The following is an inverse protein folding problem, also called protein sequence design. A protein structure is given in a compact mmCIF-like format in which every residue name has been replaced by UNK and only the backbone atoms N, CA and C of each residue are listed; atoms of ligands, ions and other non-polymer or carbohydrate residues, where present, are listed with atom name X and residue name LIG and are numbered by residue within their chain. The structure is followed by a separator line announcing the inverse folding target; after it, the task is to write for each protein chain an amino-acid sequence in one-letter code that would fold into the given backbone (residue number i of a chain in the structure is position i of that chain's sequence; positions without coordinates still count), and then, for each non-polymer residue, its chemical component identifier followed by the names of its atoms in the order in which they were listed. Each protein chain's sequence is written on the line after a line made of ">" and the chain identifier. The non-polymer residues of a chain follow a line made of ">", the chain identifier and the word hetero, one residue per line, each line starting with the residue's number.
data_IF_867386159709
#
_entry.id   IF_867386159709
#
_cell.length_a   1.000
_cell.length_b   1.000
_cell.length_c   1.000
_cell.angle_alpha   90.00
_cell.angle_beta   90.00
_cell.angle_gamma   90.00
#
_symmetry.space_group_name_H-M   'P 1'
#
loop_
_entity.id
_entity.type
_entity.pdbx_description
1 polymer ?
#
# COMPACT_ATOMS: atom_id res chain seq x y z
N UNK A 1 59.59 58.76 5.44
CA UNK A 1 58.60 58.25 4.90
C UNK A 1 58.33 56.68 4.44
N UNK A 2 59.89 55.81 4.60
CA UNK A 2 59.26 54.32 4.57
C UNK A 2 59.03 53.55 6.03
N UNK A 3 58.81 54.38 6.78
CA UNK A 3 57.71 53.79 8.19
C UNK A 3 57.06 53.76 8.32
N UNK A 4 56.11 55.03 7.68
CA UNK A 4 54.50 55.61 7.65
C UNK A 4 53.93 54.48 6.21
N UNK A 5 54.51 53.96 5.44
CA UNK A 5 54.79 53.14 4.54
C UNK A 5 54.48 51.22 5.04
N UNK A 6 55.19 51.22 5.89
CA UNK A 6 54.83 49.50 6.68
C UNK A 6 53.34 49.81 7.37
N UNK A 7 53.16 50.68 8.03
CA UNK A 7 52.72 50.82 8.74
C UNK A 7 51.08 50.77 8.07
N UNK A 8 50.68 51.26 7.31
CA UNK A 8 49.33 51.47 6.35
C UNK A 8 49.46 50.34 5.31
N UNK A 9 50.51 49.49 5.31
CA UNK A 9 50.13 48.07 4.21
C UNK A 9 50.08 47.12 4.86
N UNK A 10 50.58 46.95 6.44
CA UNK A 10 50.59 46.17 7.47
C UNK A 10 48.74 46.41 8.37
N UNK A 11 48.21 47.57 8.01
CA UNK A 11 47.04 47.63 8.39
C UNK A 11 45.88 47.38 7.24
N UNK A 12 46.08 47.29 6.34
CA UNK A 12 45.85 46.97 4.88
C UNK A 12 45.46 45.27 4.87
N UNK A 13 46.35 44.76 5.45
CA UNK A 13 46.57 43.27 5.33
C UNK A 13 45.61 42.33 6.07
N UNK A 14 45.29 43.27 7.42
CA UNK A 14 44.32 42.88 8.45
C UNK A 14 43.15 43.44 8.60
N UNK A 15 42.87 44.22 7.55
CA UNK A 15 41.55 44.37 7.27
C UNK A 15 40.95 43.47 5.94
N UNK A 16 41.63 43.16 5.07
CA UNK A 16 41.24 41.74 4.03
C UNK A 16 41.28 40.66 4.91
N UNK A 17 42.38 40.51 6.13
CA UNK A 17 42.18 39.26 6.15
C UNK A 17 40.70 38.85 7.00
N UNK A 18 40.24 40.32 7.86
CA UNK A 18 39.21 40.57 8.41
C UNK A 18 37.71 40.19 7.78
N UNK A 19 38.08 40.96 6.24
CA UNK A 19 36.52 40.83 5.78
C UNK A 19 36.54 39.36 5.10
N UNK A 20 37.93 38.46 4.94
CA UNK A 20 37.45 36.98 4.18
C UNK A 20 37.38 36.27 5.99
N UNK A 21 37.61 36.77 6.66
CA UNK A 21 37.12 35.98 7.40
C UNK A 21 35.33 35.61 7.99
N UNK A 22 34.91 36.74 8.07
CA UNK A 22 33.25 37.72 7.87
C UNK A 22 32.57 36.96 6.72
N UNK A 23 33.20 36.93 5.84
CA UNK A 23 32.55 36.56 4.51
C UNK A 23 32.42 35.01 5.13
N UNK A 24 33.45 34.35 5.28
CA UNK A 24 33.42 32.94 4.85
C UNK A 24 32.28 32.24 6.22
N UNK A 25 32.14 33.60 7.51
CA UNK A 25 31.27 32.70 8.26
C UNK A 25 30.25 33.34 8.09
N UNK A 26 29.41 33.98 6.80
CA UNK A 26 28.28 33.95 6.43
C UNK A 26 27.83 32.90 5.68
N UNK A 27 28.63 32.23 5.31
CA UNK A 27 28.10 30.77 4.60
C UNK A 27 27.65 29.55 5.17
N UNK A 28 28.38 29.68 6.80
CA UNK A 28 27.61 28.43 7.22
C UNK A 28 26.30 28.30 8.08
N UNK A 29 25.37 28.83 7.06
CA UNK A 29 23.89 28.86 7.75
C UNK A 29 23.62 27.00 7.67
N UNK A 30 22.80 26.52 9.06
CA UNK A 30 22.80 25.44 8.82
C UNK A 30 21.27 25.38 8.10
N UNK A 31 21.65 24.47 7.37
CA UNK A 31 20.67 23.86 6.11
C UNK A 31 19.70 23.11 7.09
N UNK A 32 18.60 23.34 7.53
CA UNK A 32 17.83 22.45 8.25
C UNK A 32 16.63 21.81 7.01
N UNK A 33 17.52 20.80 6.88
CA UNK A 33 16.43 19.74 5.96
C UNK A 33 15.56 19.68 6.54
N UNK A 34 14.14 20.46 6.48
CA UNK A 34 12.73 20.12 6.66
C UNK A 34 12.22 18.65 6.09
N UNK A 35 12.37 17.78 7.27
CA UNK A 35 11.53 16.76 6.89
C UNK A 35 10.30 16.84 6.69
N UNK A 36 9.72 17.26 5.54
CA UNK A 36 8.25 17.53 5.08
C UNK A 36 7.55 16.17 5.06
N UNK A 37 6.80 15.52 5.68
CA UNK A 37 5.81 14.64 5.33
C UNK A 37 4.70 15.28 5.06
N UNK A 38 4.87 15.05 4.01
CA UNK A 38 3.01 15.48 3.10
C UNK A 38 2.25 14.12 3.70
N UNK A 39 1.07 14.25 4.45
CA UNK A 39 0.40 13.41 4.66
C UNK A 39 -1.12 13.68 3.79
N UNK A 40 -0.56 13.21 2.35
CA UNK A 40 -1.76 13.15 1.54
C UNK A 40 -2.58 12.26 1.75
N UNK A 41 -3.66 12.23 2.71
CA UNK A 41 -4.68 11.23 2.86
C UNK A 41 -6.04 12.08 3.70
N UNK A 42 -6.01 13.26 4.04
CA UNK A 42 -6.40 14.58 4.80
C UNK A 42 -7.89 14.95 3.41
N UNK A 43 -8.61 14.15 2.77
CA UNK A 43 -9.56 14.54 1.93
C UNK A 43 -9.95 13.68 0.26
N UNK A 44 -8.88 13.02 0.53
CA UNK A 44 -8.77 11.64 -0.44
C UNK A 44 -10.28 11.27 -1.08
N UNK A 45 -11.38 11.52 -1.93
CA UNK A 45 -12.64 10.45 -1.71
C UNK A 45 -11.90 9.16 -1.86
N UNK A 46 -12.49 7.98 -0.80
CA UNK A 46 -11.81 6.86 -1.51
C UNK A 46 -12.84 6.02 -2.35
N UNK A 47 -12.03 5.39 -2.98
CA UNK A 47 -12.89 4.49 -4.13
C UNK A 47 -13.58 3.54 -3.53
N UNK A 48 -14.61 3.69 -3.48
CA UNK A 48 -15.99 2.27 -3.10
C UNK A 48 -15.69 1.29 -3.96
N UNK A 49 -15.63 -0.03 -3.45
CA UNK A 49 -15.43 -1.41 -4.10
C UNK A 49 -16.71 -2.31 -3.75
N UNK A 50 -16.92 -2.72 -4.12
CA UNK A 50 -18.21 -4.46 -3.74
C UNK A 50 -16.94 -5.52 -3.93
N UNK A 51 -16.86 -6.34 -2.77
CA UNK A 51 -16.42 -7.21 -2.86
C UNK A 51 -17.59 -8.67 -2.61
N UNK A 52 -17.97 -9.17 -3.29
CA UNK A 52 -19.01 -10.29 -3.74
C UNK A 52 -18.44 -11.52 -2.67
N UNK A 53 -18.56 -12.14 -1.61
CA UNK A 53 -17.83 -13.76 -0.96
C UNK A 53 -17.59 -14.54 -2.12
N UNK A 54 -16.54 -15.01 -1.93
CA UNK A 54 -16.09 -16.31 -3.26
C UNK A 54 -16.79 -17.27 -3.10
N UNK A 55 -17.35 -17.76 -4.31
CA UNK A 55 -18.17 -19.31 -4.52
C UNK A 55 -17.39 -20.19 -4.02
N UNK A 56 -17.66 -21.16 -2.90
CA UNK A 56 -16.55 -22.16 -2.45
C UNK A 56 -16.02 -21.57 -1.22
N UNK A 57 -15.74 -19.98 -0.72
CA UNK A 57 -15.02 -19.49 0.40
C UNK A 57 -15.63 -20.33 1.34
N UNK A 58 -16.99 -20.69 1.37
CA UNK A 58 -17.50 -20.86 3.02
C UNK A 58 -17.07 -22.51 3.42
N UNK A 59 -16.09 -23.27 2.36
CA UNK A 59 -16.16 -24.79 2.89
C UNK A 59 -14.23 -24.19 2.58
N UNK A 60 -13.75 -23.50 2.10
CA UNK A 60 -12.30 -23.02 2.41
C UNK A 60 -12.03 -22.87 3.81
N UNK A 61 -10.22 -23.15 3.94
CA UNK A 61 -10.06 -22.51 5.69
C UNK A 61 -9.88 -21.20 6.05
N UNK A 62 -10.04 -20.28 4.39
CA UNK A 62 -9.94 -18.67 4.68
C UNK A 62 -10.82 -18.26 3.71
N UNK A 63 -11.42 -17.08 4.36
CA UNK A 63 -12.50 -16.42 3.95
C UNK A 63 -11.99 -15.17 3.02
N UNK A 64 -11.37 -15.67 1.60
CA UNK A 64 -11.06 -14.19 0.99
C UNK A 64 -11.35 -13.16 0.68
N UNK A 65 -12.29 -13.06 -0.02
CA UNK A 65 -13.05 -11.90 0.16
C UNK A 65 -13.00 -10.84 1.26
N UNK A 66 -13.07 -11.47 2.65
CA UNK A 66 -12.58 -10.48 3.73
C UNK A 66 -11.24 -9.87 3.83
N UNK A 67 -10.48 -10.95 3.26
CA UNK A 67 -9.09 -10.52 3.61
C UNK A 67 -8.43 -9.39 2.37
N UNK A 68 -9.28 -9.64 1.41
CA UNK A 68 -8.85 -8.99 0.33
C UNK A 68 -9.42 -7.33 0.42
N UNK A 69 -10.70 -7.70 1.10
CA UNK A 69 -11.23 -6.21 1.50
C UNK A 69 -10.00 -5.72 2.87
N UNK A 70 -9.75 -6.25 4.12
CA UNK A 70 -9.16 -5.66 4.93
C UNK A 70 -8.12 -4.97 4.61
N UNK A 71 -7.31 -5.61 3.73
CA UNK A 71 -6.57 -5.14 2.70
C UNK A 71 -6.52 -3.87 1.78
N UNK A 72 -7.77 -3.77 1.31
CA UNK A 72 -7.83 -2.40 0.51
C UNK A 72 -8.13 -1.64 1.18
N UNK A 73 -9.11 -1.59 2.09
CA UNK A 73 -9.42 -0.50 3.07
C UNK A 73 -8.12 0.00 4.09
N UNK A 74 -7.31 -1.39 4.78
CA UNK A 74 -6.02 -0.91 5.39
C UNK A 74 -5.28 0.29 4.37
N UNK A 75 -5.26 0.36 3.06
CA UNK A 75 -4.52 0.99 2.47
C UNK A 75 -4.95 2.98 2.26
N UNK A 76 -6.52 2.63 3.11
CA UNK A 76 -6.52 4.14 3.11
C UNK A 76 -7.36 4.75 1.45
N UNK A 77 -7.45 4.15 0.51
CA UNK A 77 -7.76 4.46 -0.35
C UNK A 77 -8.91 3.72 -1.04
N UNK A 78 -9.66 2.81 -0.08
CA UNK A 78 -10.90 2.45 -1.00
C UNK A 78 -11.54 2.24 0.47
N UNK A 79 -13.06 2.32 0.01
CA UNK A 79 -14.16 1.67 0.73
C UNK A 79 -15.06 0.37 0.44
N UNK A 80 -14.75 -0.26 1.62
CA UNK A 80 -15.74 -1.34 0.89
C UNK A 80 -17.20 -1.25 1.33
N UNK A 81 -18.17 -1.44 0.33
CA UNK A 81 -19.32 -2.01 0.50
C UNK A 81 -19.85 -3.23 0.66
N UNK A 82 -21.42 -2.73 1.07
CA UNK A 82 -21.93 -4.25 1.47
C UNK A 82 -22.72 -5.11 0.35
N UNK A 83 -22.24 -6.33 0.00
CA UNK A 83 -22.89 -6.89 -1.06
C UNK A 83 -23.84 -7.32 -1.26
N UNK A 84 -24.73 -7.65 0.09
CA UNK A 84 -25.54 -7.79 0.35
C UNK A 84 -26.09 -9.33 0.23
N UNK A 85 -26.81 -9.88 -0.22
CA UNK A 85 -27.10 -11.55 -0.66
C UNK A 85 -26.35 -11.66 -1.79
N UNK A 86 -26.30 -10.62 -2.64
CA UNK A 86 -25.43 -10.61 -3.90
C UNK A 86 -24.78 -12.40 -4.29
N UNK A 87 -24.69 -13.24 -4.94
CA UNK A 87 -23.94 -14.93 -5.52
C UNK A 87 -23.69 -14.52 -6.96
N UNK A 88 -22.37 -14.49 -7.06
CA UNK A 88 -21.57 -13.94 -8.08
C UNK A 88 -20.01 -14.96 -8.06
N UNK A 89 -19.48 -15.07 -8.88
CA UNK A 89 -18.48 -16.08 -9.10
C UNK A 89 -17.64 -15.25 -10.74
N UNK A 90 -16.41 -15.26 -10.62
CA UNK A 90 -15.40 -15.06 -11.75
C UNK A 90 -15.69 -14.83 -13.62
N UNK A 91 -17.13 -15.95 -13.38
CA UNK A 91 -17.65 -16.24 -14.75
C UNK A 91 -18.67 -15.64 -14.70
N UNK A 92 -19.25 -14.63 -13.73
CA UNK A 92 -20.74 -14.30 -13.83
C UNK A 92 -20.83 -12.58 -14.78
N UNK A 93 -21.39 -12.33 -15.27
CA UNK A 93 -21.91 -11.77 -16.20
C UNK A 93 -23.04 -10.10 -14.79
N UNK A 94 -22.22 -9.33 -14.95
CA UNK A 94 -22.77 -8.32 -13.66
C UNK A 94 -24.24 -7.53 -14.15
N UNK A 95 -24.85 -7.71 -13.54
CA UNK A 95 -26.40 -6.68 -13.80
C UNK A 95 -25.78 -5.35 -13.32
N UNK A 96 -25.43 -4.11 -13.47
CA UNK A 96 -24.68 -3.09 -13.36
C UNK A 96 -25.77 -1.86 -12.55
N UNK A 97 -26.72 -2.12 -13.02
CA UNK A 97 -28.11 -1.25 -11.82
C UNK A 97 -28.01 -1.20 -10.05
N UNK A 98 -28.23 -2.53 -9.54
CA UNK A 98 -27.65 -2.53 -8.31
C UNK A 98 -26.30 -1.76 -7.61
N UNK A 99 -25.24 -2.32 -8.54
CA UNK A 99 -23.59 -1.47 -7.92
C UNK A 99 -23.71 -0.43 -8.07
N UNK A 100 -24.68 0.59 -8.87
CA UNK A 100 -24.93 2.03 -9.12
C UNK A 100 -25.50 2.45 -8.72
N UNK A 101 -26.77 2.12 -7.84
CA UNK A 101 -27.40 2.57 -6.63
C UNK A 101 -26.71 2.74 -5.39
N UNK A 102 -25.64 1.64 -5.35
CA UNK A 102 -24.35 1.58 -4.23
C UNK A 102 -23.80 2.84 -4.20
N UNK A 103 -23.59 3.34 -5.47
CA UNK A 103 -22.29 4.24 -5.77
C UNK A 103 -21.12 3.22 -5.90
N UNK A 104 -20.66 1.94 -5.88
CA UNK A 104 -19.84 1.43 -6.11
C UNK A 104 -18.93 1.64 -8.28
N UNK A 105 -17.98 1.70 -7.48
CA UNK A 105 -17.33 2.49 -8.64
C UNK A 105 -15.99 0.89 -9.33
N UNK A 106 -15.85 0.15 -8.33
CA UNK A 106 -15.02 -1.06 -8.50
C UNK A 106 -15.94 -2.49 -8.10
N UNK A 107 -16.65 -3.70 -8.93
CA UNK A 107 -16.81 -4.84 -8.40
C UNK A 107 -15.50 -5.89 -8.42
N UNK A 108 -15.60 -6.69 -7.33
CA UNK A 108 -14.91 -7.99 -7.34
C UNK A 108 -15.53 -9.25 -6.86
N UNK A 109 -15.47 -10.30 -7.82
CA UNK A 109 -16.24 -11.64 -7.74
C UNK A 109 -15.53 -12.82 -7.91
N UNK A 110 -15.48 -13.84 -7.40
CA UNK A 110 -14.73 -14.82 -7.38
C UNK A 110 -15.21 -16.51 -6.85
N UNK A 111 -14.05 -17.17 -7.11
CA UNK A 111 -14.27 -18.64 -7.05
C UNK A 111 -13.16 -19.57 -6.24
N UNK A 112 -13.43 -20.17 -5.12
CA UNK A 112 -12.48 -20.76 -4.54
C UNK A 112 -12.88 -22.56 -4.68
N UNK A 113 -12.23 -23.29 -5.62
CA UNK A 113 -12.19 -24.90 -5.65
C UNK A 113 -11.25 -25.56 -4.92
N UNK A 114 -11.48 -26.27 -4.98
CA UNK A 114 -10.86 -27.89 -3.90
C UNK A 114 -10.46 -28.78 -5.22
N UNK A 115 -8.66 -28.96 -5.70
CA UNK A 115 -8.75 -30.01 -6.78
C UNK A 115 -8.46 -31.17 -5.63
N UNK A 116 -8.30 -32.40 -6.98
CA UNK A 116 -8.37 -33.59 -6.60
C UNK A 116 -6.95 -34.05 -5.84
N UNK A 117 -6.19 -32.88 -6.49
CA UNK A 117 -4.62 -33.24 -5.44
C UNK A 117 -4.73 -32.46 -3.94
N UNK A 118 -5.51 -31.84 -3.44
CA UNK A 118 -5.95 -31.15 -1.94
C UNK A 118 -5.31 -29.87 -2.64
N UNK A 119 -4.82 -29.10 -3.53
CA UNK A 119 -4.97 -27.70 -4.11
C UNK A 119 -6.05 -27.06 -3.83
N UNK A 120 -5.83 -25.62 -4.27
CA UNK A 120 -6.80 -25.13 -4.53
C UNK A 120 -6.97 -23.96 -5.82
N UNK A 121 -7.99 -23.76 -6.52
CA UNK A 121 -7.74 -23.13 -7.82
C UNK A 121 -8.72 -21.93 -7.36
N UNK A 122 -7.90 -20.73 -7.36
CA UNK A 122 -8.73 -19.56 -6.45
C UNK A 122 -8.90 -18.49 -7.63
N UNK A 123 -9.76 -18.03 -7.70
CA UNK A 123 -9.93 -17.08 -9.45
C UNK A 123 -10.68 -15.96 -8.59
N UNK A 124 -10.61 -14.81 -9.57
CA UNK A 124 -10.89 -13.55 -9.38
C UNK A 124 -11.04 -12.48 -10.50
N UNK A 125 -12.41 -11.71 -10.51
CA UNK A 125 -12.29 -11.08 -11.93
C UNK A 125 -13.08 -9.73 -10.96
N UNK A 126 -12.39 -8.51 -11.91
CA UNK A 126 -12.85 -7.48 -11.18
C UNK A 126 -13.14 -6.97 -12.56
N UNK A 127 -14.43 -5.84 -12.09
CA UNK A 127 -14.94 -4.63 -13.19
C UNK A 127 -15.37 -3.40 -12.76
N UNK A 128 -14.76 -2.32 -14.01
CA UNK A 128 -15.76 -0.82 -13.81
C UNK A 128 -16.98 -0.95 -13.71
N UNK A 129 -17.55 -0.52 -12.60
CA UNK A 129 -18.97 -0.53 -12.74
C UNK A 129 -19.95 0.90 -13.68
N UNK A 130 -18.77 1.40 -13.10
CA UNK A 130 -19.39 3.08 -13.55
C UNK A 130 -19.21 3.10 -15.43
N UNK A 131 -17.86 2.21 -16.06
CA UNK A 131 -17.52 2.03 -17.39
C UNK A 131 -18.50 0.73 -17.75
N UNK A 132 -18.82 -0.25 -16.91
CA UNK A 132 -19.67 -1.47 -17.13
C UNK A 132 -18.48 -2.28 -18.21
N UNK A 133 -17.48 -2.21 -17.55
CA UNK A 133 -16.01 -2.80 -18.60
C UNK A 133 -15.31 -3.94 -17.30
N UNK A 134 -15.66 -5.01 -18.04
CA UNK A 134 -14.20 -6.04 -17.65
C UNK A 134 -12.64 -5.00 -17.50
N UNK A 135 -12.26 -5.62 -15.64
CA UNK A 135 -10.86 -4.95 -15.60
C UNK A 135 -10.02 -5.67 -15.78
N UNK A 136 -10.02 -7.13 -15.85
CA UNK A 136 -9.45 -8.57 -15.91
C UNK A 136 -9.49 -9.62 -15.28
N UNK A 137 -8.97 -10.92 -15.28
CA UNK A 137 -8.29 -11.69 -14.23
C UNK A 137 -7.56 -11.99 -13.47
N UNK A 138 -7.62 -12.77 -12.48
CA UNK A 138 -6.64 -13.22 -11.72
C UNK A 138 -6.80 -14.90 -11.61
N UNK A 139 -6.04 -15.28 -12.02
CA UNK A 139 -5.69 -17.10 -11.14
C UNK A 139 -4.36 -17.35 -10.53
N UNK A 140 -5.06 -18.30 -9.73
CA UNK A 140 -3.71 -18.73 -8.36
C UNK A 140 -4.02 -20.10 -8.57
N UNK A 141 -3.12 -21.17 -7.66
CA UNK A 141 -3.22 -22.57 -7.50
C UNK A 141 -2.50 -22.74 -6.57
N UNK A 142 -2.86 -22.84 -5.30
CA UNK A 142 -1.90 -23.03 -4.23
C UNK A 142 -2.84 -24.19 -2.83
N UNK A 143 -1.76 -24.52 -1.99
CA UNK A 143 -1.84 -25.04 -1.12
C UNK A 143 -3.20 -24.61 0.08
N UNK A 144 -3.62 -25.56 1.00
CA UNK A 144 -4.37 -24.71 2.21
C UNK A 144 -3.29 -23.75 2.34
N UNK A 145 -2.57 -23.95 3.39
CA UNK A 145 -1.42 -23.13 3.76
C UNK A 145 -1.37 -21.53 3.26
N UNK A 146 -1.25 -21.66 1.89
CA UNK A 146 -0.84 -20.39 0.75
C UNK A 146 -2.38 -19.89 0.68
N UNK A 147 -3.63 -20.26 0.93
CA UNK A 147 -4.37 -19.27 0.30
C UNK A 147 -4.78 -18.15 0.73
N UNK A 148 -4.29 -17.51 2.57
CA UNK A 148 -4.39 -16.04 3.05
C UNK A 148 -3.10 -15.13 1.88
N UNK A 149 -1.80 -16.06 1.79
CA UNK A 149 -0.67 -15.48 0.75
C UNK A 149 -1.81 -14.97 -0.51
N UNK A 150 -2.45 -16.08 -1.16
CA UNK A 150 -2.66 -15.58 -2.16
C UNK A 150 -4.60 -14.94 -2.78
N UNK A 151 -4.97 -14.45 -1.03
CA UNK A 151 -6.07 -13.57 -1.15
C UNK A 151 -5.52 -11.77 -1.18
N UNK A 152 -3.90 -12.12 -0.13
CA UNK A 152 -3.17 -10.47 -0.49
C UNK A 152 -2.41 -9.95 -1.80
N UNK A 153 -2.53 -11.52 -2.62
CA UNK A 153 -1.98 -11.08 -4.28
C UNK A 153 -2.98 -10.54 -4.94
N UNK A 154 -4.33 -11.23 -4.77
CA UNK A 154 -5.64 -10.38 -4.90
C UNK A 154 -5.57 -9.19 -4.88
N UNK A 155 -5.78 -8.45 -3.63
CA UNK A 155 -5.80 -7.39 -3.35
C UNK A 155 -4.17 -6.71 -3.94
N UNK A 156 -3.40 -6.73 -3.99
CA UNK A 156 -1.91 -6.33 -4.97
C UNK A 156 -2.60 -6.08 -6.29
N UNK A 157 -3.10 -6.78 -7.22
CA UNK A 157 -3.98 -7.15 -7.96
C UNK A 157 -4.98 -6.14 -8.18
N UNK A 158 -5.83 -6.36 -7.65
CA UNK A 158 -7.08 -5.21 -7.43
C UNK A 158 -6.50 -3.72 -7.55
N UNK A 159 -5.07 -3.23 -6.20
CA UNK A 159 -4.74 -2.10 -6.10
C UNK A 159 -3.98 -1.57 -7.19
N UNK A 160 -3.54 -2.70 -7.63
CA UNK A 160 -2.73 -2.09 -9.19
C UNK A 160 -3.52 -2.05 -10.21
N UNK A 161 -4.36 -2.72 -10.61
CA UNK A 161 -6.00 -2.21 -11.42
C UNK A 161 -6.45 -1.06 -11.14
N UNK A 162 -6.89 -0.67 -9.73
CA UNK A 162 -7.38 0.30 -9.56
C UNK A 162 -6.62 2.04 -9.74
N UNK A 163 -5.80 1.84 -9.08
CA UNK A 163 -4.64 2.63 -8.51
C UNK A 163 -3.89 3.18 -9.97
N UNK A 164 -3.02 1.89 -10.49
CA UNK A 164 -1.87 2.10 -11.23
C UNK A 164 -0.31 1.95 -10.48
N UNK A 165 -0.53 1.20 -9.52
CA UNK A 165 0.67 1.59 -9.06
C UNK A 165 0.78 0.16 -8.13
N UNK A 166 1.43 -0.78 -7.80
CA UNK A 166 1.88 -2.18 -7.54
C UNK A 166 1.18 -1.73 -5.53
N UNK A 167 0.78 -3.14 -5.64
CA UNK A 167 0.32 -2.87 -4.14
C UNK A 167 1.75 -3.86 -3.22
N UNK A 168 1.17 -3.80 -1.97
CA UNK A 168 2.06 -4.50 -1.08
C UNK A 168 1.86 -5.70 0.10
N UNK A 169 0.66 -5.83 -0.06
CA UNK A 169 -0.03 -6.79 0.96
C UNK A 169 0.50 -8.22 0.32
N UNK A 170 1.05 -8.59 -0.25
CA UNK A 170 1.37 -9.82 0.02
C UNK A 170 2.92 -9.87 0.25
N UNK A 171 3.63 -8.68 0.68
CA UNK A 171 4.52 -8.93 1.75
C UNK A 171 4.72 -9.58 2.94
N UNK A 172 5.85 -9.22 3.61
CA UNK A 172 6.17 -9.56 4.68
C UNK A 172 6.35 -8.58 6.14
N UNK A 173 6.15 -8.93 7.14
CA UNK A 173 6.92 -7.86 8.07
C UNK A 173 7.59 -8.64 8.88
N UNK A 174 8.95 -8.41 9.74
CA UNK A 174 9.62 -8.73 10.63
C UNK A 174 9.86 -7.96 11.94
N UNK A 175 9.78 -8.47 13.05
CA UNK A 175 9.81 -7.33 14.34
C UNK A 175 10.25 -8.57 15.26
N UNK A 176 10.89 -7.70 16.13
CA UNK A 176 11.00 -7.78 17.58
C UNK A 176 10.46 -7.84 18.61
N UNK A 177 10.28 -8.91 19.61
CA UNK A 177 9.69 -8.78 20.99
C UNK A 177 10.68 -8.93 22.15
N UNK A 178 10.53 -8.45 23.09
CA UNK A 178 11.16 -8.70 24.46
C UNK A 178 10.13 -8.68 25.63
N UNK A 179 10.64 -10.08 25.85
CA UNK A 179 9.59 -10.72 27.52
C UNK A 179 11.00 -11.40 27.96
N UNK A 180 10.67 -11.06 29.47
CA UNK A 180 11.60 -11.81 30.11
C UNK A 180 12.63 -11.70 30.01
N UNK A 181 13.51 -10.45 29.38
CA UNK A 181 14.79 -10.58 28.99
C UNK A 181 15.35 -11.42 28.09
N UNK A 182 14.29 -11.80 26.98
CA UNK A 182 14.84 -12.84 25.72
C UNK A 182 14.09 -11.62 24.86
N UNK A 183 14.95 -11.95 23.50
CA UNK A 183 14.52 -11.38 22.68
C UNK A 183 14.21 -12.34 21.44
N UNK A 184 12.66 -12.47 20.88
CA UNK A 184 12.17 -13.14 19.92
C UNK A 184 12.15 -12.23 18.09
N UNK A 185 12.57 -13.04 17.20
CA UNK A 185 12.28 -12.90 16.15
C UNK A 185 11.36 -13.20 15.42
N UNK A 186 10.12 -12.01 15.18
CA UNK A 186 8.99 -12.71 14.43
C UNK A 186 8.83 -12.42 12.62
N UNK A 187 8.32 -12.86 11.87
CA UNK A 187 8.02 -12.89 10.85
C UNK A 187 6.37 -13.41 10.69
N UNK A 188 5.71 -12.30 9.88
CA UNK A 188 4.49 -12.47 9.91
C UNK A 188 4.43 -11.90 8.45
N UNK A 189 2.65 -12.72 8.17
CA UNK A 189 2.11 -11.21 6.95
C UNK A 189 1.70 -9.86 7.29
N UNK A 190 2.07 -9.01 6.26
CA UNK A 190 2.02 -7.86 6.25
C UNK A 190 0.58 -7.11 7.25
N UNK A 191 -0.37 -8.27 7.48
CA UNK A 191 -1.31 -7.64 8.51
C UNK A 191 -1.14 -8.23 10.27
N UNK A 192 -0.12 -9.15 10.12
CA UNK A 192 0.33 -9.19 11.40
C UNK A 192 0.21 -10.52 11.68
N UNK A 193 -0.84 -11.21 10.57
CA UNK A 193 -1.30 -12.82 11.18
C UNK A 193 -0.49 -13.22 10.78
N UNK A 194 -0.12 -15.05 11.33
CA UNK A 194 0.62 -15.74 10.50
C UNK A 194 2.21 -15.62 11.24
N UNK A 195 2.38 -14.67 12.80
CA UNK A 195 3.80 -15.03 12.98
C UNK A 195 4.59 -16.02 13.43
#
# INVERSE_FOLDING_TARGET
>A
LLHLMKLVFSRMGLLTSLTQLLLLSLTALPVWAQFRVEVTGVGMTQLPVVMVPFKGEATAPQKLAGIVQADLERSGQFKGLAAGSAVMDDNSRPDWSPWRQLSAEALLAGSVTRLADGRYDVRARLWDVVKGQDKGDFKDTVSAAELRLSAHRIADWVYQQLTGTPGAFASRISYVTKAGGRYSLWIADSDGENA
#
